data_IF_508348409481
#
_entry.id   IF_508348409481
#
_cell.length_a   1.000
_cell.length_b   1.000
_cell.length_c   1.000
_cell.angle_alpha   90.00
_cell.angle_beta   90.00
_cell.angle_gamma   90.00
#
_symmetry.space_group_name_H-M   'P 1'
#
loop_
_entity.id
_entity.type
_entity.pdbx_description
1 polymer ?
#
# COMPACT_ATOMS: atom_id res chain seq x y z
N UNK A 1 -15.78 16.00 -19.08
CA UNK A 1 -15.97 15.58 -18.20
C UNK A 1 -16.03 13.87 -18.38
N UNK A 2 -16.68 13.30 -18.93
CA UNK A 2 -17.30 12.00 -18.83
C UNK A 2 -16.47 11.23 -19.44
N UNK A 3 -16.06 11.58 -20.66
CA UNK A 3 -14.98 10.96 -21.42
C UNK A 3 -12.94 11.05 -20.47
N UNK A 4 -13.18 12.36 -20.15
CA UNK A 4 -12.09 12.38 -18.98
C UNK A 4 -11.72 11.45 -18.14
N UNK A 5 -13.24 11.12 -17.22
CA UNK A 5 -13.25 9.97 -16.26
C UNK A 5 -12.95 9.11 -16.92
N UNK A 6 -13.72 8.46 -17.99
CA UNK A 6 -13.47 7.21 -18.85
C UNK A 6 -11.66 6.80 -19.03
N UNK A 7 -11.25 8.09 -19.43
CA UNK A 7 -9.87 7.73 -19.59
C UNK A 7 -8.91 7.95 -18.39
N UNK A 8 -9.31 8.62 -17.20
CA UNK A 8 -8.68 8.48 -15.93
C UNK A 8 -8.65 7.04 -15.23
N UNK A 9 -9.97 6.60 -15.36
CA UNK A 9 -10.41 5.07 -14.66
C UNK A 9 -9.71 3.60 -15.39
N UNK A 10 -9.89 3.96 -17.02
CA UNK A 10 -9.29 3.50 -18.06
C UNK A 10 -7.99 2.88 -18.15
N UNK A 11 -8.42 1.50 -18.90
CA UNK A 11 -7.10 1.57 -19.62
C UNK A 11 -6.82 1.90 -21.08
N UNK A 12 -5.83 1.96 -21.91
CA UNK A 12 -5.14 2.31 -23.46
C UNK A 12 -4.04 2.81 -23.25
N UNK A 13 -4.10 3.51 -24.48
CA UNK A 13 -2.54 3.92 -25.07
C UNK A 13 -2.20 5.31 -24.11
N UNK A 14 -1.23 5.32 -23.60
CA UNK A 14 -0.70 6.24 -22.44
C UNK A 14 1.02 5.81 -22.66
N UNK A 15 1.30 7.35 -22.76
CA UNK A 15 3.23 7.16 -21.93
C UNK A 15 3.52 6.05 -21.02
N UNK A 16 4.22 4.74 -21.32
CA UNK A 16 4.40 3.92 -20.11
C UNK A 16 4.75 4.86 -18.87
N UNK A 17 4.70 4.06 -17.61
CA UNK A 17 5.70 5.16 -16.79
C UNK A 17 7.31 4.40 -17.00
N UNK A 18 8.21 5.02 -16.98
CA UNK A 18 9.28 5.48 -17.19
C UNK A 18 10.32 5.61 -15.22
N UNK A 19 11.19 4.27 -15.27
CA UNK A 19 11.79 4.60 -14.33
C UNK A 19 12.73 5.68 -14.40
N UNK A 20 13.42 6.53 -13.42
CA UNK A 20 14.09 7.25 -12.58
C UNK A 20 13.48 8.67 -13.76
N UNK A 21 12.57 8.52 -14.25
CA UNK A 21 12.13 10.02 -14.22
C UNK A 21 10.92 10.87 -13.22
N UNK A 22 10.95 12.14 -13.49
CA UNK A 22 9.75 12.84 -12.00
C UNK A 22 9.11 12.23 -11.73
N UNK A 23 7.95 11.25 -12.43
CA UNK A 23 6.24 10.47 -12.27
C UNK A 23 7.49 9.65 -10.94
N UNK A 24 8.64 9.12 -11.45
CA UNK A 24 8.97 7.77 -10.37
C UNK A 24 9.55 8.58 -9.17
N UNK A 25 10.57 9.74 -9.31
CA UNK A 25 10.70 10.25 -7.99
C UNK A 25 9.97 11.50 -7.12
N UNK A 26 9.46 11.86 -7.44
CA UNK A 26 8.42 12.84 -6.69
C UNK A 26 7.54 12.11 -5.87
N UNK A 27 6.41 10.84 -5.68
CA UNK A 27 5.63 10.17 -5.24
C UNK A 27 7.01 9.67 -3.89
N UNK A 28 8.86 9.43 -4.39
CA UNK A 28 9.33 9.16 -3.40
C UNK A 28 9.95 9.82 -2.58
N UNK A 29 9.79 10.89 -3.04
CA UNK A 29 9.83 11.83 -2.29
C UNK A 29 9.20 12.79 -1.53
N UNK A 30 7.90 13.05 -1.50
CA UNK A 30 6.62 13.04 -0.96
C UNK A 30 6.04 12.08 0.25
N UNK A 31 6.97 10.75 0.36
CA UNK A 31 6.34 9.85 1.13
C UNK A 31 7.97 10.28 1.99
N UNK A 32 9.00 10.44 1.82
CA UNK A 32 10.40 10.75 2.09
C UNK A 32 9.99 12.19 3.13
N UNK A 33 9.23 12.97 2.25
CA UNK A 33 8.67 14.89 3.55
C UNK A 33 7.86 14.10 4.57
N UNK A 34 6.83 13.12 4.04
CA UNK A 34 5.84 13.00 4.98
C UNK A 34 5.93 12.20 6.29
N UNK A 35 7.21 11.47 6.14
CA UNK A 35 7.60 10.68 7.59
C UNK A 35 8.38 11.51 8.06
N UNK A 36 9.22 12.69 7.66
CA UNK A 36 9.94 13.54 8.19
C UNK A 36 9.46 14.33 8.97
N UNK A 37 8.16 14.85 8.72
CA UNK A 37 7.23 15.38 9.14
C UNK A 37 6.74 15.27 10.41
N UNK A 38 6.29 14.26 9.86
CA UNK A 38 5.61 13.30 11.62
C UNK A 38 6.60 13.07 12.33
N UNK A 39 8.17 12.79 11.83
CA UNK A 39 8.88 12.96 13.20
C UNK A 39 8.93 13.91 13.90
N UNK A 40 9.24 14.89 12.94
CA UNK A 40 9.54 16.59 13.52
C UNK A 40 8.16 16.73 14.14
N UNK A 41 7.57 16.90 14.01
CA UNK A 41 6.14 17.12 14.67
C UNK A 41 5.39 15.56 15.88
N UNK A 42 5.84 14.39 16.00
CA UNK A 42 5.61 13.67 16.61
C UNK A 42 5.38 14.01 18.04
N UNK A 43 6.08 14.77 18.69
CA UNK A 43 5.72 14.89 20.03
C UNK A 43 3.84 16.01 20.06
N UNK A 44 4.39 17.16 19.10
CA UNK A 44 2.82 17.45 19.13
C UNK A 44 1.33 16.89 19.04
N UNK A 45 1.86 15.98 17.62
CA UNK A 45 0.97 14.66 17.32
C UNK A 45 0.25 14.01 18.38
N UNK A 46 1.29 13.40 19.65
CA UNK A 46 1.29 12.82 20.33
C UNK A 46 0.18 13.61 21.80
N UNK A 47 0.61 14.52 22.36
CA UNK A 47 0.02 15.66 22.78
C UNK A 47 -1.39 15.93 22.29
N UNK A 48 -1.65 15.79 20.79
CA UNK A 48 -2.78 16.35 20.20
C UNK A 48 -4.09 15.71 20.44
N UNK A 49 -5.27 15.94 21.16
CA UNK A 49 -6.72 15.78 21.37
C UNK A 49 -7.15 15.50 20.06
N UNK A 50 -6.55 15.35 18.86
CA UNK A 50 -6.88 15.06 17.59
C UNK A 50 -5.88 13.72 17.07
N UNK A 51 -5.09 13.26 17.87
CA UNK A 51 -3.96 11.95 17.52
C UNK A 51 -4.57 11.47 16.84
N UNK A 52 -6.23 10.63 17.40
CA UNK A 52 -7.05 9.49 17.48
C UNK A 52 -7.47 9.58 16.12
N UNK A 53 -8.07 11.00 15.64
CA UNK A 53 -8.70 11.06 14.26
C UNK A 53 -7.56 11.46 13.10
N UNK A 54 -6.27 11.88 13.65
CA UNK A 54 -4.84 11.78 12.10
C UNK A 54 -4.81 10.52 12.38
N UNK A 55 -4.70 9.36 12.97
CA UNK A 55 -4.30 7.68 13.28
C UNK A 55 -5.66 7.29 12.28
N UNK A 56 -6.93 7.54 12.70
CA UNK A 56 -7.75 7.00 12.05
C UNK A 56 -8.01 7.68 10.22
N UNK A 57 -7.82 8.81 9.89
CA UNK A 57 -7.73 9.18 8.80
C UNK A 57 -6.23 8.63 7.90
N UNK A 58 -5.40 8.42 8.46
CA UNK A 58 -4.14 7.20 7.87
C UNK A 58 -4.58 6.21 7.72
N UNK A 59 -5.30 5.26 8.60
CA UNK A 59 -5.64 4.01 8.73
C UNK A 59 -7.09 4.16 7.19
N UNK A 60 -7.63 5.11 7.24
CA UNK A 60 -8.86 5.27 6.32
C UNK A 60 -8.08 5.84 4.85
N UNK A 61 -7.23 6.75 4.91
CA UNK A 61 -6.66 6.57 3.68
C UNK A 61 -5.89 5.26 2.67
N UNK A 62 -4.82 4.71 3.72
CA UNK A 62 -4.93 3.52 3.46
C UNK A 62 -5.56 2.33 3.13
N UNK A 63 -6.86 2.35 3.44
CA UNK A 63 -7.93 1.56 3.13
C UNK A 63 -8.10 1.64 1.92
N UNK A 64 -8.57 3.13 1.83
CA UNK A 64 -9.54 3.42 0.36
C UNK A 64 -8.32 3.53 -1.22
N UNK A 65 -7.17 3.95 -0.80
CA UNK A 65 -5.77 3.36 -1.56
C UNK A 65 -5.76 1.97 -2.12
N UNK A 66 -5.92 1.07 -1.08
CA UNK A 66 -6.29 -0.49 -1.56
C UNK A 66 -7.60 -0.91 -2.54
N UNK A 67 -8.95 -0.31 -2.11
CA UNK A 67 -9.87 -0.64 -2.66
C UNK A 67 -9.85 0.14 -3.69
N UNK A 68 -9.40 1.22 -3.76
CA UNK A 68 -9.41 1.91 -5.06
C UNK A 68 -9.50 1.03 -6.40
N UNK A 69 -8.43 0.21 -6.22
CA UNK A 69 -7.92 -0.93 -7.17
C UNK A 69 -9.32 -1.29 -7.36
N UNK A 70 -9.70 -2.27 -6.57
CA UNK A 70 -10.86 -3.00 -6.59
C UNK A 70 -12.39 -2.10 -7.23
N UNK A 71 -12.78 -1.16 -6.72
CA UNK A 71 -13.96 -0.28 -7.46
C UNK A 71 -13.41 0.53 -8.84
N UNK A 72 -12.29 0.65 -8.97
CA UNK A 72 -12.20 0.95 -10.65
C UNK A 72 -12.63 -0.64 -11.19
N UNK A 73 -11.97 -1.88 -11.10
CA UNK A 73 -12.85 -3.13 -11.41
C UNK A 73 -14.11 -3.51 -12.05
N UNK A 74 -14.99 -2.71 -10.47
CA UNK A 74 -16.49 -2.65 -10.87
C UNK A 74 -17.16 -1.37 -11.22
N UNK A 75 -16.18 -0.09 -11.71
CA UNK A 75 -16.57 0.47 -12.25
C UNK A 75 -16.68 0.56 -13.78
N UNK A 76 -15.49 0.12 -13.64
CA UNK A 76 -15.21 -0.29 -15.60
C UNK A 76 -15.48 -1.76 -15.90
N UNK A 77 -16.41 -2.68 -16.46
CA UNK A 77 -16.62 -3.54 -16.38
C UNK A 77 -15.67 -3.98 -17.78
N UNK A 78 -15.51 -3.20 -18.15
CA UNK A 78 -14.74 -3.51 -19.96
C UNK A 78 -13.39 -3.97 -19.61
N UNK A 79 -12.90 -3.66 -18.51
CA UNK A 79 -11.63 -4.09 -17.98
C UNK A 79 -11.50 -5.51 -17.95
N UNK A 80 -12.18 -6.02 -18.25
CA UNK A 80 -12.46 -7.57 -18.15
C UNK A 80 -11.97 -8.46 -16.41
N UNK A 81 -12.97 -7.69 -15.44
CA UNK A 81 -12.42 -8.23 -13.92
C UNK A 81 -12.46 -9.70 -13.92
N UNK A 82 -11.75 -10.29 -14.37
CA UNK A 82 -11.51 -11.57 -14.41
C UNK A 82 -11.45 -11.70 -12.52
N UNK A 83 -11.64 -12.17 -11.94
CA UNK A 83 -11.77 -12.47 -10.42
C UNK A 83 -10.37 -13.15 -10.20
N UNK A 84 -10.51 -14.29 -10.90
CA UNK A 84 -8.69 -14.91 -10.51
C UNK A 84 -7.61 -13.96 -10.91
N UNK A 85 -7.55 -13.62 -11.68
CA UNK A 85 -6.75 -12.39 -11.37
C UNK A 85 -6.27 -11.22 -10.33
N UNK A 86 -7.44 -11.33 -10.37
CA UNK A 86 -7.22 -10.09 -9.02
C UNK A 86 -7.20 -10.64 -7.38
N UNK A 87 -7.40 -11.52 -7.19
CA UNK A 87 -7.67 -12.07 -5.95
C UNK A 87 -6.16 -11.48 -5.19
N UNK A 88 -6.66 -11.16 -3.50
CA UNK A 88 -6.19 -10.42 -3.30
C UNK A 88 -4.96 -11.53 -1.81
N UNK A 89 -4.11 -12.15 -2.77
CA UNK A 89 -3.20 -12.66 -2.41
C UNK A 89 -1.76 -12.40 -2.23
N UNK A 90 -1.76 -10.96 -2.88
CA UNK A 90 -0.10 -10.18 -3.07
C UNK A 90 -0.27 -9.77 -1.59
N UNK A 91 1.16 -10.05 -1.45
CA UNK A 91 1.74 -9.54 0.09
C UNK A 91 1.13 -7.50 0.45
N UNK A 92 1.60 -6.81 -0.32
CA UNK A 92 1.17 -5.55 -0.77
C UNK A 92 -0.70 -5.26 -0.09
N UNK A 93 -1.68 -6.17 -0.61
CA UNK A 93 -2.77 -6.20 -0.42
C UNK A 93 -2.82 -6.59 1.50
N UNK A 94 -2.25 -7.47 1.30
CA UNK A 94 -1.93 -7.67 3.11
C UNK A 94 -1.54 -7.09 4.11
N UNK A 95 -0.13 -6.11 3.53
CA UNK A 95 0.38 -5.25 3.72
C UNK A 95 -0.66 -3.88 4.30
N UNK A 96 -1.49 -3.34 3.16
CA UNK A 96 -2.48 -2.16 3.29
C UNK A 96 -3.66 -2.62 4.67
N UNK A 97 -4.18 -3.86 4.52
CA UNK A 97 -5.33 -4.03 5.38
C UNK A 97 -4.98 -4.35 6.60
N UNK A 98 -3.57 -4.95 6.59
CA UNK A 98 -2.69 -5.28 8.62
C UNK A 98 -2.15 -3.61 8.86
N UNK A 99 -2.11 -2.66 7.93
CA UNK A 99 -1.82 -2.04 8.21
C UNK A 99 -2.37 -0.77 8.77
N UNK A 100 -3.72 -0.93 8.51
CA UNK A 100 -4.84 0.31 8.42
C UNK A 100 -5.46 -0.88 10.33
N UNK A 101 -5.58 -1.88 10.63
CA UNK A 101 -5.51 -2.42 11.59
C UNK A 101 -4.75 -2.28 12.58
N UNK A 102 -3.58 -2.26 12.55
CA UNK A 102 -2.33 -2.23 12.95
C UNK A 102 -2.26 -0.45 13.64
N UNK A 103 -2.61 0.48 12.60
CA UNK A 103 -2.61 1.81 13.02
C UNK A 103 -4.00 2.15 13.81
N UNK A 104 -5.15 1.49 13.91
CA UNK A 104 -6.20 1.51 14.25
C UNK A 104 -6.26 1.09 16.00
N UNK A 105 -5.33 -0.44 16.15
CA UNK A 105 -5.19 -1.20 17.65
C UNK A 105 -4.11 -0.58 18.51
N UNK A 106 -3.11 0.11 17.58
CA UNK A 106 -2.07 0.06 17.93
C UNK A 106 -1.07 -1.27 18.52
N UNK A 107 -1.20 -1.74 17.29
CA UNK A 107 -1.23 -3.38 17.51
C UNK A 107 0.50 -4.07 17.35
N UNK A 108 1.18 -4.11 17.90
CA UNK A 108 2.61 -4.56 18.23
C UNK A 108 2.13 -5.80 17.38
N UNK A 109 1.57 -6.76 17.70
CA UNK A 109 1.91 -8.17 16.42
C UNK A 109 1.61 -7.63 15.30
N UNK A 110 1.00 -6.52 15.31
CA UNK A 110 0.89 -6.25 13.58
C UNK A 110 2.03 -5.26 13.00
N UNK A 111 2.16 -4.78 13.81
CA UNK A 111 3.25 -3.91 13.65
C UNK A 111 4.84 -4.59 13.60
N UNK A 112 4.87 -5.47 14.07
CA UNK A 112 6.06 -6.19 14.19
C UNK A 112 6.05 -7.14 12.29
N UNK A 113 4.55 -7.70 11.89
CA UNK A 113 4.93 -8.14 11.01
C UNK A 113 5.01 -7.27 9.33
N UNK A 114 4.15 -6.13 9.97
CA UNK A 114 3.86 -4.80 8.90
C UNK A 114 5.44 -4.27 8.46
N UNK A 115 5.83 -3.96 9.41
CA UNK A 115 7.29 -3.46 9.20
C UNK A 115 8.24 -3.99 8.59
N UNK A 116 8.23 -5.36 8.75
CA UNK A 116 9.29 -6.27 7.90
C UNK A 116 8.45 -6.28 6.55
N UNK A 117 7.24 -6.42 6.00
CA UNK A 117 7.37 -6.90 4.77
C UNK A 117 7.19 -4.90 3.83
N UNK A 118 7.03 -3.97 4.52
CA UNK A 118 7.07 -2.77 3.94
C UNK A 118 8.34 -2.58 3.72
N UNK A 119 9.15 -2.46 4.99
CA UNK A 119 10.69 -1.88 4.52
C UNK A 119 11.67 -2.63 4.13
N UNK A 120 10.97 -4.23 3.85
CA UNK A 120 11.50 -5.42 2.26
C UNK A 120 10.80 -5.20 1.00
N UNK A 121 9.81 -5.85 1.32
CA UNK A 121 8.95 -5.86 -0.20
C UNK A 121 8.29 -4.51 -0.77
N UNK A 122 7.92 -3.89 -0.01
CA UNK A 122 7.53 -2.85 -0.44
C UNK A 122 8.40 -1.55 -0.84
N UNK A 123 9.76 -2.04 -0.84
CA UNK A 123 10.36 -0.52 -1.12
C UNK A 123 10.90 -1.53 -2.48
N UNK A 124 11.47 -2.52 -2.41
CA UNK A 124 11.61 -2.82 -3.92
C UNK A 124 10.57 -2.62 -4.94
N UNK A 125 9.65 -2.64 -4.69
CA UNK A 125 8.31 -2.41 -5.73
C UNK A 125 8.42 -0.83 -5.90
N UNK A 126 8.64 0.11 -4.56
CA UNK A 126 9.00 1.66 -5.15
C UNK A 126 10.26 2.06 -5.89
N UNK A 127 11.22 1.53 -5.72
CA UNK A 127 12.05 1.49 -6.19
C UNK A 127 12.78 0.79 -7.59
N UNK A 128 12.30 -0.34 -8.21
CA UNK A 128 11.99 -1.24 -9.37
C UNK A 128 10.35 -1.26 -9.44
N UNK A 129 9.41 -0.28 -9.70
CA UNK A 129 8.03 -1.02 -10.25
C UNK A 129 8.03 -1.59 -11.30
N UNK A 130 7.51 -3.06 -11.11
CA UNK A 130 7.01 -3.54 -12.36
C UNK A 130 6.19 -2.15 -13.46
N UNK A 131 7.19 -2.37 -14.74
CA UNK A 131 6.08 -1.16 -15.64
C UNK A 131 4.65 -2.13 -15.88
N UNK A 132 3.94 -1.09 -14.59
CA UNK A 132 2.45 -1.24 -14.34
C UNK A 132 1.86 -1.00 -15.55
N UNK A 133 1.65 -1.53 -16.93
CA UNK A 133 0.62 -0.97 -18.14
C UNK A 133 -0.34 -0.32 -17.49
N UNK A 134 -0.22 1.06 -18.29
CA UNK A 134 -1.54 2.15 -17.57
C UNK A 134 -1.07 2.71 -16.48
N UNK A 135 0.28 3.33 -16.14
CA UNK A 135 0.47 3.98 -14.92
C UNK A 135 1.32 5.44 -15.07
N UNK A 136 1.01 6.10 -15.94
CA UNK A 136 1.37 7.48 -15.88
C UNK A 136 0.19 8.20 -14.64
N UNK A 137 1.04 9.39 -14.82
CA UNK A 137 0.52 10.38 -14.23
C UNK A 137 -1.19 10.57 -14.04
N UNK A 138 -1.62 10.65 -15.58
CA UNK A 138 -3.08 10.37 -15.92
C UNK A 138 -3.94 9.50 -15.48
N UNK A 139 -3.54 8.40 -14.93
CA UNK A 139 -4.42 7.25 -14.75
C UNK A 139 -4.05 6.95 -13.23
N UNK A 140 -5.51 6.59 -12.82
CA UNK A 140 -5.56 6.18 -11.57
C UNK A 140 -5.09 5.05 -11.19
N UNK A 141 -4.70 4.18 -11.85
CA UNK A 141 -3.76 3.43 -11.14
C UNK A 141 -2.52 3.50 -11.11
N UNK A 142 -2.03 4.80 -11.62
CA UNK A 142 -0.64 5.79 -10.86
C UNK A 142 -0.93 5.83 -9.32
N UNK A 143 -2.03 6.84 -8.93
CA UNK A 143 -2.10 7.46 -8.04
C UNK A 143 -2.64 6.11 -6.71
N UNK A 144 -3.01 5.58 -7.12
CA UNK A 144 -3.64 4.35 -6.32
C UNK A 144 -1.97 3.81 -6.28
N UNK A 145 -1.17 3.03 -6.61
CA UNK A 145 -0.12 2.71 -6.05
C UNK A 145 0.99 3.15 -5.69
N UNK A 146 1.19 4.49 -5.91
CA UNK A 146 1.93 5.62 -5.02
C UNK A 146 0.89 6.14 -3.63
N UNK A 147 -0.20 6.21 -3.82
CA UNK A 147 -0.69 6.40 -2.60
C UNK A 147 -0.99 5.10 -1.71
N UNK A 148 -1.28 4.05 -1.83
CA UNK A 148 -1.23 3.05 -0.89
C UNK A 148 0.02 2.97 -0.36
N UNK A 149 1.52 2.63 -1.04
CA UNK A 149 2.54 2.17 -0.48
C UNK A 149 3.32 3.32 0.49
N UNK A 150 2.92 4.95 -0.26
CA UNK A 150 2.76 6.21 0.70
C UNK A 150 2.32 5.75 2.02
N UNK A 151 1.06 5.38 1.69
CA UNK A 151 0.31 5.33 3.41
C UNK A 151 0.78 4.35 3.88
N UNK A 152 1.29 3.06 3.49
CA UNK A 152 1.52 1.95 4.24
C UNK A 152 3.24 2.27 4.96
N UNK A 153 3.95 3.25 4.47
CA UNK A 153 4.87 3.63 5.24
C UNK A 153 4.97 4.75 6.25
N UNK A 154 4.33 5.53 5.83
CA UNK A 154 3.34 6.64 6.65
C UNK A 154 3.17 5.93 8.24
N UNK A 155 2.09 4.83 7.99
CA UNK A 155 1.28 3.66 8.90
C UNK A 155 2.83 3.49 10.16
N UNK A 156 3.45 2.94 9.39
CA UNK A 156 4.62 2.15 10.19
C UNK A 156 5.68 3.46 10.74
N UNK A 157 5.81 4.43 10.14
CA UNK A 157 6.42 5.56 10.76
C UNK A 157 5.77 6.08 12.03
N UNK A 158 4.16 6.39 11.17
CA UNK A 158 3.69 7.08 12.83
C UNK A 158 3.64 6.35 13.43
N UNK A 159 3.66 4.71 13.91
CA UNK A 159 3.61 4.09 14.81
C UNK A 159 5.02 3.64 15.79
N UNK A 160 6.38 4.20 14.90
CA UNK A 160 7.29 4.37 15.81
C UNK A 160 7.43 5.77 16.38
N UNK A 161 7.43 6.70 15.70
CA UNK A 161 7.64 7.86 15.89
C UNK A 161 6.52 8.91 16.82
N UNK A 162 5.28 8.41 17.04
CA UNK A 162 4.06 9.02 17.76
C UNK A 162 4.22 7.66 18.52
N UNK A 163 3.91 6.96 18.70
CA UNK A 163 3.95 5.76 19.73
C UNK A 163 4.98 4.68 20.14
N UNK A 164 5.95 5.06 19.68
CA UNK A 164 7.51 4.36 20.04
C UNK A 164 7.62 3.32 20.22
N UNK A 165 6.48 2.62 18.99
CA UNK A 165 6.64 1.04 18.05
C UNK A 165 8.24 0.75 17.99
N UNK A 166 8.56 -0.55 18.39
CA UNK A 166 9.65 -0.73 17.87
C UNK A 166 10.04 -2.34 17.34
N UNK A 167 10.77 -2.80 16.33
CA UNK A 167 10.77 -4.05 15.69
C UNK A 167 12.09 -4.74 17.01
N UNK A 168 11.36 -5.92 17.49
CA UNK A 168 12.67 -6.78 18.10
C UNK A 168 13.13 -7.88 17.29
N UNK A 169 14.04 -8.58 17.90
CA UNK A 169 14.58 -10.02 16.81
C UNK A 169 13.71 -10.91 16.47
N UNK A 170 12.17 -11.13 17.55
CA UNK A 170 11.49 -11.88 17.32
C UNK A 170 10.38 -11.49 16.42
N UNK A 171 10.28 -10.27 16.12
CA UNK A 171 9.43 -9.65 14.87
C UNK A 171 10.02 -10.22 13.60
N UNK A 172 11.26 -10.37 13.25
CA UNK A 172 11.47 -10.52 11.86
C UNK A 172 11.50 -12.23 11.64
N UNK A 173 11.39 -12.93 13.02
CA UNK A 173 10.77 -14.27 12.99
C UNK A 173 9.12 -14.31 12.75
N UNK A 174 8.75 -13.72 13.26
CA UNK A 174 7.07 -13.82 13.13
C UNK A 174 6.69 -12.93 11.81
N UNK A 175 7.41 -12.32 11.12
CA UNK A 175 7.01 -11.57 10.30
C UNK A 175 7.27 -13.14 8.94
N UNK A 176 8.35 -13.36 9.16
CA UNK A 176 8.92 -14.82 8.47
C UNK A 176 7.72 -15.81 7.79
N UNK A 177 7.53 -16.09 9.37
CA UNK A 177 6.11 -17.03 9.59
C UNK A 177 5.06 -16.57 8.58
N UNK A 178 4.39 -15.44 8.93
CA UNK A 178 3.45 -14.76 8.60
C UNK A 178 3.40 -14.83 6.64
N UNK A 179 4.74 -14.39 6.31
CA UNK A 179 5.10 -14.73 5.26
C UNK A 179 5.38 -16.00 4.34
N UNK A 180 5.53 -16.70 4.90
CA UNK A 180 5.44 -18.05 4.91
C UNK A 180 3.71 -18.56 4.64
N UNK A 181 3.13 -18.26 5.84
CA UNK A 181 1.65 -18.35 5.57
C UNK A 181 0.73 -18.22 4.93
N UNK A 182 0.85 -16.93 4.04
CA UNK A 182 0.64 -16.13 3.19
C UNK A 182 1.41 -16.92 1.78
N UNK A 183 2.51 -17.33 1.78
CA UNK A 183 3.00 -17.61 0.74
C UNK A 183 2.63 -19.43 0.04
N UNK A 184 1.85 -19.82 1.36
CA UNK A 184 1.41 -21.33 1.47
C UNK A 184 -0.07 -20.48 0.96
N UNK A 185 -1.18 -19.99 1.47
CA UNK A 185 -2.19 -19.53 0.93
C UNK A 185 -2.10 -19.25 -0.50
N UNK A 186 -1.05 -18.27 -0.85
CA UNK A 186 -1.16 -18.14 -2.92
C UNK A 186 -0.89 -19.71 -3.66
N UNK A 187 -0.02 -19.90 -3.18
CA UNK A 187 0.19 -21.70 -3.78
C UNK A 187 -0.91 -22.57 -3.98
N UNK A 188 -1.40 -22.78 -3.00
CA UNK A 188 -2.66 -23.69 -2.94
C UNK A 188 -3.23 -22.98 -3.69
N UNK A 189 -4.43 -21.32 -3.63
CA UNK A 189 -5.02 -20.60 -4.37
C UNK A 189 -4.56 -20.76 -5.91
N UNK A 190 -3.60 -20.85 -5.87
CA UNK A 190 -2.95 -21.35 -7.59
C UNK A 190 -3.31 -22.73 -7.98
N UNK A 191 -3.05 -23.37 -7.52
CA UNK A 191 -3.49 -24.89 -7.51
C UNK A 191 -4.88 -25.13 -7.80
N UNK A 192 -5.66 -24.64 -6.92
CA UNK A 192 -7.03 -25.41 -6.60
C UNK A 192 -7.88 -24.04 -7.73
N UNK A 193 -7.31 -23.13 -7.65
CA UNK A 193 -8.06 -22.34 -8.86
C UNK A 193 -7.46 -21.93 -10.03
N UNK A 194 -8.56 -23.12 -10.90
CA UNK A 194 -7.62 -23.05 -12.49
C UNK A 194 -7.25 -21.29 -12.90
N UNK A 195 -6.22 -20.84 -13.66
CA UNK A 195 -6.19 -19.73 -14.19
C UNK A 195 -5.53 -18.68 -13.12
N UNK A 196 -5.96 -18.84 -12.12
CA UNK A 196 -4.99 -17.66 -10.60
C UNK A 196 -3.36 -17.73 -11.09
N UNK A 197 -2.93 -16.80 -10.75
CA UNK A 197 -1.72 -16.54 -11.58
C UNK A 197 -0.64 -15.41 -10.29
#
# INVERSE_FOLDING_TARGET
MKEFLIYFWGQGDTPEFALFTPAHFAPILAMIAGFLLIRKYADRIRASKHEEKIRYGIAFALICSEMAYYWRLVARPELGPNPVDNLPIAVCVWAAIFGSYMIVGKNQKLFDIIYFWLLSGSLFALLTPTPLTYCGPTRLRYWQFWTEHTFGYIAVFYMIFVHGMRPYPKSMVRSYIALLELTAIAYFTNRLIPGAN
#
